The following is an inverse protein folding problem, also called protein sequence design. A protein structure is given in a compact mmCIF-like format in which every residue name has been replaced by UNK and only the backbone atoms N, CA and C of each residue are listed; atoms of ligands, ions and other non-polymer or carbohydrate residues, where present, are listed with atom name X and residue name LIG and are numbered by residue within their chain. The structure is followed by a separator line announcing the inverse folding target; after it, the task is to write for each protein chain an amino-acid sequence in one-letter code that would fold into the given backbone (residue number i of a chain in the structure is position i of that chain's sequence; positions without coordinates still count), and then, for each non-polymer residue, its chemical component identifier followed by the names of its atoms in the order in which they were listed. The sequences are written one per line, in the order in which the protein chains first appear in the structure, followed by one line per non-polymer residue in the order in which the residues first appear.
data_IF_855458928360
#
_entry.id   IF_855458928360
#
_cell.length_a   1.000
_cell.length_b   1.000
_cell.length_c   1.000
_cell.angle_alpha   90.00
_cell.angle_beta   90.00
_cell.angle_gamma   90.00
#
_symmetry.space_group_name_H-M   'P 1'
#
loop_
_entity.id
_entity.type
_entity.pdbx_description
1 polymer ?
#
# COMPACT_ATOMS: atom_id res chain seq x y z
N UNK A 1 10.32 -17.41 -18.38
CA UNK A 1 9.65 -18.36 -17.29
C UNK A 1 9.29 -17.56 -15.49
N UNK A 2 8.68 -16.97 -15.54
CA UNK A 2 7.79 -15.99 -14.52
C UNK A 2 8.55 -16.87 -13.17
N UNK A 3 8.47 -16.20 -11.56
CA UNK A 3 8.79 -16.92 -10.47
C UNK A 3 7.47 -17.64 -9.99
N UNK A 4 8.24 -18.29 -9.45
CA UNK A 4 6.79 -19.10 -9.09
C UNK A 4 6.67 -18.68 -7.47
N UNK A 5 5.45 -18.23 -6.80
CA UNK A 5 4.75 -17.74 -5.89
C UNK A 5 4.33 -18.80 -4.90
N UNK A 6 4.47 -18.61 -3.88
CA UNK A 6 4.07 -18.92 -2.51
C UNK A 6 3.68 -17.80 -1.42
N UNK A 7 2.72 -17.92 -1.39
CA UNK A 7 1.90 -16.52 -0.23
C UNK A 7 1.73 -16.95 0.97
N UNK A 8 2.17 -16.13 2.12
CA UNK A 8 1.20 -16.39 3.38
C UNK A 8 0.43 -15.10 3.68
N UNK A 9 -0.66 -15.43 4.18
CA UNK A 9 -1.03 -13.98 5.18
C UNK A 9 -1.75 -14.05 6.23
N UNK A 10 -1.56 -13.20 7.22
CA UNK A 10 -1.87 -13.28 8.55
C UNK A 10 -2.23 -11.82 8.75
N UNK A 11 -3.42 -11.56 9.85
CA UNK A 11 -3.73 -10.14 10.46
C UNK A 11 -4.70 -10.78 11.71
N UNK A 12 -4.09 -9.96 12.47
CA UNK A 12 -4.51 -10.00 14.22
C UNK A 12 -5.14 -8.31 14.66
N UNK A 13 -6.16 -8.46 15.25
CA UNK A 13 -6.14 -7.24 16.12
C UNK A 13 -5.51 -6.64 17.42
N UNK A 14 -5.31 -7.91 18.33
CA UNK A 14 -4.22 -7.77 19.01
C UNK A 14 -5.07 -7.46 20.10
N UNK A 15 -4.54 -6.28 21.13
CA UNK A 15 -5.47 -6.13 22.36
C UNK A 15 -5.95 -4.82 21.79
N UNK A 16 -6.48 -4.01 20.53
CA UNK A 16 -7.19 -3.30 19.94
C UNK A 16 -8.60 -3.62 19.86
N UNK A 17 -9.92 -2.50 20.26
CA UNK A 17 -11.00 -3.28 20.01
C UNK A 17 -11.62 -3.16 18.61
N UNK A 18 -10.57 -2.56 17.68
CA UNK A 18 -10.93 -2.35 16.17
C UNK A 18 -9.69 -2.76 15.52
N UNK A 19 -9.55 -3.90 14.49
CA UNK A 19 -8.04 -3.91 13.60
C UNK A 19 -8.78 -3.11 12.43
N UNK A 20 -7.87 -2.06 12.21
CA UNK A 20 -7.88 -0.94 11.70
C UNK A 20 -6.45 -1.32 10.01
N UNK A 21 -5.92 -2.93 10.34
CA UNK A 21 -5.58 -3.21 9.42
C UNK A 21 -6.07 -3.59 8.54
N UNK A 22 -5.55 -3.74 6.74
CA UNK A 22 -6.00 -4.42 5.89
C UNK A 22 -5.30 -5.10 4.60
N UNK A 23 -5.30 -5.84 4.59
CA UNK A 23 -4.52 -6.93 3.50
C UNK A 23 -5.12 -7.14 1.98
N UNK A 24 -4.27 -7.17 1.28
CA UNK A 24 -5.18 -7.59 -0.23
C UNK A 24 -3.89 -8.89 -1.27
N UNK A 25 -4.17 -9.80 -1.75
CA UNK A 25 -3.11 -10.27 -2.73
C UNK A 25 -3.91 -10.47 -3.58
N UNK A 26 -3.64 -9.99 -4.70
CA UNK A 26 -4.58 -11.17 -6.56
C UNK A 26 -3.27 -11.69 -7.39
N UNK A 27 -3.75 -12.42 -6.99
CA UNK A 27 -3.01 -13.79 -8.14
C UNK A 27 -3.61 -13.84 -9.45
N UNK A 28 -3.62 -13.05 -10.63
CA UNK A 28 -4.62 -13.02 -12.05
C UNK A 28 -4.13 -14.40 -12.45
N UNK A 29 -4.45 -14.69 -13.86
CA UNK A 29 -4.88 -15.64 -14.56
C UNK A 29 -3.73 -15.29 -15.02
N UNK A 30 -2.96 -16.28 -15.56
CA UNK A 30 -1.25 -16.49 -16.26
C UNK A 30 -1.42 -15.13 -17.30
N UNK A 31 -2.25 -15.01 -18.17
CA UNK A 31 -2.04 -13.57 -18.89
C UNK A 31 -2.17 -12.42 -18.64
N UNK A 32 -2.88 -12.50 -17.43
CA UNK A 32 -2.92 -11.01 -16.89
C UNK A 32 -1.69 -10.72 -15.91
N UNK A 33 -1.38 -11.99 -15.17
CA UNK A 33 -0.03 -11.84 -14.20
C UNK A 33 1.35 -11.37 -15.36
N UNK A 34 1.41 -12.25 -16.51
CA UNK A 34 2.16 -11.92 -17.29
C UNK A 34 2.56 -10.00 -17.74
N UNK A 35 1.43 -9.45 -17.93
CA UNK A 35 0.74 -8.11 -18.38
C UNK A 35 1.01 -7.18 -17.80
N UNK A 36 0.94 -7.61 -16.19
CA UNK A 36 0.37 -6.74 -15.21
C UNK A 36 0.80 -6.79 -13.58
N UNK A 37 1.18 -7.81 -13.50
CA UNK A 37 2.12 -8.95 -12.49
C UNK A 37 1.09 -9.48 -11.44
N UNK A 38 0.91 -9.74 -10.28
CA UNK A 38 0.51 -10.20 -9.01
C UNK A 38 0.60 -8.84 -8.06
N UNK A 39 -0.43 -8.93 -7.66
CA UNK A 39 -0.42 -7.69 -6.71
C UNK A 39 -0.68 -7.94 -4.80
N UNK A 40 0.39 -7.24 -3.93
CA UNK A 40 -0.06 -7.89 -2.69
C UNK A 40 0.33 -6.32 -2.19
N UNK A 41 -0.39 -6.08 -1.00
CA UNK A 41 -0.48 -4.69 -0.81
C UNK A 41 -0.94 -4.91 1.18
N UNK A 42 -0.26 -4.01 1.60
CA UNK A 42 -1.20 -3.76 3.32
C UNK A 42 -1.07 -1.96 3.21
N UNK A 43 -2.10 -1.96 3.94
CA UNK A 43 -2.54 -0.88 5.16
C UNK A 43 -2.61 -0.68 6.54
N UNK A 44 -2.69 0.44 7.19
CA UNK A 44 -2.35 0.78 8.48
C UNK A 44 -3.35 1.79 8.64
N UNK A 45 -4.42 1.43 8.86
CA UNK A 45 -5.68 3.20 9.24
C UNK A 45 -5.19 3.62 10.20
N UNK A 46 -4.86 4.45 10.35
CA UNK A 46 -4.80 6.00 11.81
C UNK A 46 -5.54 5.99 12.63
N UNK A 47 -5.26 4.82 13.88
CA UNK A 47 -6.16 5.28 14.42
C UNK A 47 -7.35 6.67 15.08
N UNK A 48 -6.36 7.75 15.02
CA UNK A 48 -6.94 9.08 15.39
C UNK A 48 -7.63 9.97 14.37
N UNK A 49 -7.99 9.00 13.27
CA UNK A 49 -8.78 9.70 12.08
C UNK A 49 -10.22 8.75 12.54
N UNK A 50 -11.44 10.18 11.85
CA UNK A 50 -12.62 9.58 11.54
C UNK A 50 -13.02 8.02 11.58
N UNK A 51 -12.39 7.03 10.54
CA UNK A 51 -12.71 5.69 11.04
C UNK A 51 -11.29 5.10 9.09
N UNK A 52 -9.74 4.75 9.91
CA UNK A 52 -8.90 4.36 10.07
C UNK A 52 -9.02 2.63 9.34
N UNK A 53 -10.01 1.85 9.79
CA UNK A 53 -10.02 0.30 9.09
C UNK A 53 -10.71 1.05 7.90
N UNK A 54 -12.21 2.09 7.63
CA UNK A 54 -12.89 2.27 6.39
C UNK A 54 -11.54 2.79 5.31
N UNK A 55 -10.69 3.35 5.80
CA UNK A 55 -9.73 4.27 4.65
C UNK A 55 -8.69 3.07 4.14
N UNK A 56 -8.26 2.32 5.37
CA UNK A 56 -7.24 1.17 4.70
C UNK A 56 -7.98 -0.09 3.81
N UNK A 57 -9.50 -0.46 4.40
CA UNK A 57 -9.87 -1.47 3.87
C UNK A 57 -9.96 -0.85 2.05
N UNK A 58 -10.73 0.44 1.70
CA UNK A 58 -11.17 1.02 0.66
C UNK A 58 -10.33 1.59 -0.12
N UNK A 59 -9.01 1.27 0.56
CA UNK A 59 -8.00 1.58 -0.75
C UNK A 59 -7.13 0.87 -1.04
N UNK A 60 -6.96 -0.72 -0.41
CA UNK A 60 -6.60 -1.80 -0.89
C UNK A 60 -7.80 -2.12 -1.85
N UNK A 61 -8.96 -2.12 -1.54
CA UNK A 61 -10.15 -2.61 -2.31
C UNK A 61 -9.86 -2.22 -3.95
N UNK A 62 -9.58 -0.96 -3.68
CA UNK A 62 -9.79 0.17 -4.72
C UNK A 62 -8.52 -0.18 -6.06
N UNK A 63 -7.67 -0.06 -4.99
CA UNK A 63 -5.93 -0.54 -5.77
C UNK A 63 -6.25 -1.64 -6.67
N UNK A 64 -6.86 -3.16 -5.68
CA UNK A 64 -6.65 -3.94 -6.36
C UNK A 64 -8.02 -4.21 -7.49
N UNK A 65 -9.45 -3.56 -7.48
CA UNK A 65 -9.97 -3.69 -8.59
C UNK A 65 -9.22 -2.45 -9.49
N UNK A 66 -8.97 -1.47 -9.77
CA UNK A 66 -8.32 -0.10 -10.19
C UNK A 66 -7.00 -0.67 -10.92
N UNK A 67 -5.97 -1.53 -10.40
CA UNK A 67 -4.72 -1.35 -11.10
C UNK A 67 -4.80 -2.46 -12.12
N UNK A 68 -6.06 -3.50 -12.56
CA UNK A 68 -5.91 -4.09 -13.53
C UNK A 68 -7.14 -3.66 -14.59
N UNK A 69 -7.67 -2.78 -14.71
CA UNK A 69 -8.45 -2.06 -15.38
C UNK A 69 -7.40 -0.80 -16.10
N UNK A 70 -6.27 -0.73 -15.35
CA UNK A 70 -5.19 0.62 -16.11
C UNK A 70 -5.13 0.31 -17.16
N UNK A 71 -4.47 0.80 -18.21
CA UNK A 71 -3.84 0.69 -19.93
C UNK A 71 -2.48 -0.41 -19.45
N UNK A 72 -2.77 -1.25 -20.23
CA UNK A 72 -0.90 -2.64 -20.64
C UNK A 72 0.11 -1.27 -20.79
N UNK A 73 -0.13 -0.66 -21.42
CA UNK A 73 0.70 0.52 -22.10
C UNK A 73 1.56 1.43 -20.80
N UNK A 74 0.79 1.49 -19.88
CA UNK A 74 1.36 1.90 -18.93
C UNK A 74 2.54 1.10 -18.16
N UNK A 75 3.63 2.43 -17.98
CA UNK A 75 4.30 1.61 -16.50
C UNK A 75 3.56 1.31 -15.16
N UNK A 76 4.09 0.42 -14.80
CA UNK A 76 3.25 0.10 -13.48
C UNK A 76 3.48 0.95 -12.30
N UNK A 77 4.46 1.76 -12.34
CA UNK A 77 4.55 2.92 -11.70
C UNK A 77 3.45 4.34 -11.49
N UNK A 78 3.59 4.41 -12.91
CA UNK A 78 2.03 5.49 -14.00
C UNK A 78 1.10 4.50 -13.48
N UNK A 79 0.39 3.67 -12.95
CA UNK A 79 -0.69 3.13 -13.17
C UNK A 79 -0.94 3.56 -11.69
N UNK A 80 0.30 3.36 -10.79
CA UNK A 80 0.19 3.08 -9.00
C UNK A 80 0.14 4.19 -8.78
N UNK A 81 0.75 5.54 -8.94
CA UNK A 81 0.70 6.72 -9.22
C UNK A 81 -0.67 7.56 -9.51
N UNK A 82 -1.21 6.73 -10.34
CA UNK A 82 -2.60 7.48 -10.56
C UNK A 82 -3.77 7.42 -9.85
N UNK A 83 -3.62 6.06 -9.74
CA UNK A 83 -4.77 5.33 -8.59
C UNK A 83 -4.79 5.72 -6.62
N UNK A 84 -3.27 5.64 -6.31
CA UNK A 84 -2.50 6.93 -5.30
C UNK A 84 -3.36 7.90 -5.49
N UNK A 85 -3.15 8.80 -5.87
CA UNK A 85 -3.38 10.35 -5.93
C UNK A 85 -4.89 10.20 -6.30
N UNK A 86 -5.72 9.41 -6.46
CA UNK A 86 -7.38 9.30 -7.23
C UNK A 86 -7.51 9.07 -5.66
N UNK A 87 -7.13 8.31 -4.96
CA UNK A 87 -7.49 7.60 -3.76
C UNK A 87 -7.30 8.43 -2.39
N UNK A 88 -6.29 9.33 -2.40
CA UNK A 88 -6.15 10.48 -1.65
C UNK A 88 -7.25 11.60 -1.82
N UNK A 89 -7.34 11.71 -3.02
CA UNK A 89 -8.87 12.87 -3.48
C UNK A 89 -9.88 12.14 -2.87
N UNK A 90 -10.12 10.92 -2.82
CA UNK A 90 -11.39 10.59 -2.32
C UNK A 90 -11.12 10.27 -0.73
N UNK A 91 -10.21 9.94 -0.29
CA UNK A 91 -10.30 9.96 1.45
C UNK A 91 -10.16 11.20 1.80
N UNK A 92 -10.11 12.80 1.23
CA UNK A 92 -10.32 13.68 2.04
C UNK A 92 -11.51 14.21 1.38
N UNK A 93 -11.90 13.87 0.33
CA UNK A 93 -13.57 14.15 0.35
C UNK A 93 -14.80 13.61 1.23
N UNK A 94 -14.35 12.10 1.57
CA UNK A 94 -15.23 11.49 2.33
C UNK A 94 -15.12 11.49 3.38
N UNK A 95 -14.41 11.93 3.97
CA UNK A 95 -14.70 12.24 5.52
C UNK A 95 -15.76 12.98 6.18
N UNK A 96 -16.79 13.16 5.91
CA UNK A 96 -17.40 14.49 6.17
C UNK A 96 -16.96 15.30 7.19
N UNK A 97 -16.05 16.10 6.95
CA UNK A 97 -15.58 17.22 7.81
C UNK A 97 -13.93 16.16 8.61
N UNK A 98 -13.74 15.12 8.68
CA UNK A 98 -13.25 14.19 9.41
C UNK A 98 -12.09 13.96 8.32
N UNK A 99 -11.10 13.70 9.25
CA UNK A 99 -10.10 13.20 8.14
C UNK A 99 -9.76 11.33 7.91
N UNK A 100 -9.53 11.44 7.16
CA UNK A 100 -9.98 9.40 6.70
C UNK A 100 -7.91 9.39 6.45
N UNK A 101 -7.73 8.58 6.82
CA UNK A 101 -5.89 8.46 6.96
C UNK A 101 -6.04 6.97 6.89
N UNK A 102 -5.18 6.68 5.96
CA UNK A 102 -4.71 5.41 6.19
C UNK A 102 -2.41 5.03 5.66
N UNK A 103 -2.00 4.23 5.91
CA UNK A 103 -0.68 4.12 5.70
C UNK A 103 -1.03 3.09 4.01
N UNK A 104 -0.16 3.05 3.48
CA UNK A 104 -0.05 1.71 2.08
C UNK A 104 1.39 1.47 2.29
N UNK A 105 1.45 -0.10 1.86
CA UNK A 105 2.47 -0.11 1.18
C UNK A 105 1.92 -1.63 0.41
N UNK A 106 2.66 -1.34 -1.10
CA UNK A 106 1.89 -2.26 -2.47
C UNK A 106 3.43 -2.64 -3.17
N UNK A 107 2.65 -3.75 -3.37
CA UNK A 107 3.91 -4.61 -4.16
C UNK A 107 3.75 -5.06 -5.34
N UNK A 108 3.97 -4.88 -6.33
CA UNK A 108 3.88 -5.61 -7.98
C UNK A 108 4.46 -6.48 -8.51
N UNK A 109 4.81 -8.15 -8.08
CA UNK A 109 5.84 -8.56 -8.65
C UNK A 109 5.33 -9.10 -10.53
N UNK A 110 6.34 -8.56 -11.37
CA UNK A 110 5.81 -9.06 -12.54
C UNK A 110 6.89 -9.50 -13.30
N UNK A 111 6.73 -10.91 -13.46
CA UNK A 111 8.02 -11.59 -14.26
C UNK A 111 9.52 -11.98 -12.97
N UNK A 112 10.52 -11.51 -13.17
CA UNK A 112 11.55 -11.54 -12.06
C UNK A 112 11.95 -10.23 -11.56
N UNK A 113 10.53 -9.09 -11.70
CA UNK A 113 10.76 -7.57 -11.37
C UNK A 113 10.19 -8.06 -10.24
N UNK A 114 10.21 -6.64 -9.26
CA UNK A 114 8.91 -6.19 -8.41
C UNK A 114 9.16 -4.69 -8.50
N UNK A 115 8.24 -4.24 -8.04
CA UNK A 115 7.74 -2.69 -7.87
C UNK A 115 6.84 -2.33 -6.43
N UNK A 116 7.91 -1.83 -5.76
CA UNK A 116 7.19 -1.11 -4.49
C UNK A 116 6.46 0.67 -4.73
N UNK A 117 5.74 0.28 -3.96
CA UNK A 117 5.00 1.69 -3.60
C UNK A 117 4.65 2.29 -2.16
N UNK A 118 5.20 3.08 -1.49
CA UNK A 118 5.02 3.14 -0.10
C UNK A 118 4.98 4.36 -0.02
N UNK A 119 3.65 4.71 1.37
CA UNK A 119 2.82 5.47 2.12
C UNK A 119 3.45 5.52 3.35
N UNK A 120 4.11 6.07 4.18
CA UNK A 120 3.82 5.52 5.97
C UNK A 120 4.73 4.59 6.53
N UNK A 121 4.36 4.09 7.17
CA UNK A 121 5.36 3.26 8.45
C UNK A 121 4.91 1.73 8.54
N UNK A 122 4.34 1.32 7.31
CA UNK A 122 4.26 -0.09 6.93
C UNK A 122 5.59 -0.29 6.54
N UNK A 123 6.04 -1.74 6.71
CA UNK A 123 7.31 -1.80 6.31
C UNK A 123 7.03 -3.19 5.23
N UNK A 124 8.23 -3.34 4.40
CA UNK A 124 8.67 -4.06 3.18
C UNK A 124 9.93 -4.85 3.51
N UNK A 125 10.38 -5.83 3.38
CA UNK A 125 11.99 -6.74 3.44
C UNK A 125 11.64 -7.11 2.62
N UNK A 126 13.22 -7.55 2.08
CA UNK A 126 13.56 -8.84 1.08
C UNK A 126 14.87 -9.49 2.02
N UNK A 127 14.39 -11.08 1.98
CA UNK A 127 14.98 -11.81 2.51
C UNK A 127 15.36 -13.04 1.54
N UNK A 128 16.61 -12.56 1.27
CA UNK A 128 17.64 -13.34 0.12
C UNK A 128 19.04 -13.69 0.88
N UNK A 129 19.54 -14.96 0.34
CA UNK A 129 20.87 -14.76 0.41
C UNK A 129 21.27 -14.70 2.23
N UNK A 130 20.50 -15.45 3.31
CA UNK A 130 20.75 -15.35 4.58
C UNK A 130 20.29 -13.94 4.89
N UNK A 131 20.32 -12.78 3.90
CA UNK A 131 20.20 -11.39 4.63
C UNK A 131 18.70 -10.49 4.88
N UNK A 132 18.24 -9.90 5.64
CA UNK A 132 17.06 -9.48 5.49
C UNK A 132 17.35 -8.44 5.49
N UNK A 133 16.46 -7.67 3.98
CA UNK A 133 17.00 -5.83 3.78
C UNK A 133 15.96 -5.30 3.58
N UNK A 134 16.06 -4.18 4.35
CA UNK A 134 14.50 -3.31 4.25
C UNK A 134 14.51 -2.42 3.10
N UNK A 135 13.43 -2.21 2.25
CA UNK A 135 13.16 -1.84 1.72
C UNK A 135 12.87 -0.94 1.32
N UNK A 136 11.82 -0.02 2.54
CA UNK A 136 10.96 0.80 2.94
C UNK A 136 11.93 1.96 4.15
N UNK A 137 11.57 3.13 4.04
CA UNK A 137 11.77 4.26 4.93
C UNK A 137 10.44 4.56 5.37
N UNK A 138 10.35 4.85 6.77
CA UNK A 138 8.85 4.67 7.50
C UNK A 138 9.18 6.31 7.13
N UNK A 139 7.67 6.80 6.95
CA UNK A 139 7.58 8.63 6.78
C UNK A 139 6.83 8.82 8.09
N UNK A 140 7.77 9.05 9.27
CA UNK A 140 7.42 9.30 10.74
C UNK A 140 8.37 10.49 11.28
N UNK A 141 8.20 11.54 12.14
CA UNK A 141 8.90 12.63 12.22
C UNK A 141 10.21 11.54 13.19
N UNK A 142 11.35 12.42 13.07
CA UNK A 142 12.51 11.68 13.37
C UNK A 142 13.42 12.54 14.83
N UNK A 143 12.30 13.57 15.52
CA UNK A 143 12.10 13.43 16.85
C UNK A 143 12.11 12.71 17.74
N UNK A 144 12.66 12.43 18.98
CA UNK A 144 12.62 11.36 19.71
C UNK A 144 11.48 11.01 20.70
N UNK A 145 10.20 11.79 20.45
CA UNK A 145 9.20 11.91 21.38
C UNK A 145 8.16 11.81 19.78
N UNK A 146 8.48 11.62 18.62
CA UNK A 146 7.60 11.77 17.55
C UNK A 146 7.33 10.99 16.34
N UNK A 147 8.38 9.62 16.68
CA UNK A 147 8.59 8.63 16.03
C UNK A 147 7.19 7.77 15.72
N UNK A 148 6.57 7.66 16.36
CA UNK A 148 5.04 7.33 16.52
C UNK A 148 3.60 8.34 15.73
N UNK A 149 4.33 9.55 15.12
CA UNK A 149 3.58 10.73 14.35
C UNK A 149 4.32 10.36 12.40
N UNK A 150 2.90 10.41 12.17
CA UNK A 150 3.31 9.94 10.43
C UNK A 150 3.47 11.53 9.48
N UNK A 151 4.63 11.15 8.79
CA UNK A 151 4.94 12.42 7.97
C UNK A 151 3.98 12.16 6.46
N UNK A 152 3.95 11.18 6.27
CA UNK A 152 2.78 10.93 5.53
C UNK A 152 2.01 9.91 4.98
N UNK A 153 0.84 9.90 4.69
CA UNK A 153 -0.46 9.32 4.89
C UNK A 153 -1.09 9.59 3.51
N UNK A 154 -1.86 8.33 3.01
CA UNK A 154 -3.18 8.70 2.05
C UNK A 154 -4.48 9.52 2.78
N UNK A 155 -4.59 10.30 2.26
CA UNK A 155 -5.55 11.28 2.57
C UNK A 155 -4.92 12.54 3.42
N UNK A 156 -4.15 12.86 3.73
CA UNK A 156 -3.26 13.67 4.79
C UNK A 156 -3.46 14.89 4.16
N UNK A 157 -2.56 15.06 2.75
CA UNK A 157 -1.91 15.82 2.08
C UNK A 157 -2.88 16.18 0.95
N UNK A 158 -2.84 17.24 0.43
CA UNK A 158 -3.62 17.42 -0.74
C UNK A 158 -2.49 17.31 -1.99
N UNK A 159 -0.93 17.05 -1.49
CA UNK A 159 0.16 16.50 -2.77
C UNK A 159 0.37 15.34 -2.14
N UNK A 160 0.52 14.19 -2.72
CA UNK A 160 0.68 12.98 -1.89
C UNK A 160 2.11 12.54 -2.81
N UNK A 161 2.93 12.23 -1.85
CA UNK A 161 4.39 11.90 -2.09
C UNK A 161 4.38 10.85 -2.24
N UNK A 162 4.86 9.74 -2.62
CA UNK A 162 4.78 7.90 -2.76
C UNK A 162 6.21 7.70 -2.97
N UNK A 163 6.83 6.92 -2.16
CA UNK A 163 8.47 6.25 -2.60
C UNK A 163 7.81 5.44 -3.63
N UNK A 164 9.15 5.11 -4.47
CA UNK A 164 8.45 4.12 -5.43
C UNK A 164 10.03 3.47 -5.63
N UNK A 165 10.13 1.88 -5.69
CA UNK A 165 11.29 1.12 -5.62
C UNK A 165 11.00 0.26 -6.66
N UNK A 166 12.10 0.05 -7.85
CA UNK A 166 11.97 -0.80 -8.68
C UNK A 166 13.21 -2.16 -8.29
#
# INVERSE_FOLDING_TARGET
MGLRLSIGEASACGPRTENQDALRVVTPAPALAASKGHLLAIADGVSQCADGGLAARSSLQALALDYYATPETWAIVQSLDRLLLAQNRWLQANGGGQPLLTTLTALVLRGTRYTLAHVGDCRAYLWRDGELLRQTSDHVWEQPHMQHVLTRALGLDQHLVVDYLE
#
